data_IF_260283381159
#
_entry.id   IF_260283381159
#
_cell.length_a   1.000
_cell.length_b   1.000
_cell.length_c   1.000
_cell.angle_alpha   90.00
_cell.angle_beta   90.00
_cell.angle_gamma   90.00
#
_symmetry.space_group_name_H-M   'P 1'
#
loop_
_entity.id
_entity.type
_entity.pdbx_description
1 polymer ?
#
# COMPACT_ATOMS: atom_id res chain seq x y z
N UNK A 1 4.85 27.26 30.41
CA UNK A 1 5.89 26.58 29.77
C UNK A 1 5.95 24.93 30.43
N UNK A 2 5.38 24.53 31.58
CA UNK A 2 5.78 23.16 32.70
C UNK A 2 4.93 21.92 32.72
N UNK A 3 3.86 21.77 31.71
CA UNK A 3 3.39 20.80 31.58
C UNK A 3 3.17 19.65 30.78
N UNK A 4 3.82 20.09 29.42
CA UNK A 4 3.82 19.20 28.42
C UNK A 4 5.04 18.08 28.11
N UNK A 5 5.73 18.72 28.78
CA UNK A 5 7.12 17.62 29.33
C UNK A 5 7.05 16.35 29.89
N UNK A 6 6.30 16.91 30.95
CA UNK A 6 5.71 15.74 32.16
C UNK A 6 4.84 14.58 31.77
N UNK A 7 3.72 15.48 30.82
CA UNK A 7 2.89 13.94 29.86
C UNK A 7 2.98 13.66 28.93
N UNK A 8 4.35 13.67 27.89
CA UNK A 8 4.89 13.29 27.47
C UNK A 8 6.05 11.95 28.18
N UNK A 9 6.44 11.96 29.32
CA UNK A 9 6.94 10.75 30.18
C UNK A 9 5.92 9.88 30.56
N UNK A 10 4.48 9.84 30.58
CA UNK A 10 4.11 8.91 30.65
C UNK A 10 3.46 8.02 29.48
N UNK A 11 3.72 6.86 29.01
CA UNK A 11 3.79 6.23 27.71
C UNK A 11 1.70 5.78 27.28
N UNK A 12 1.16 5.71 28.30
CA UNK A 12 -0.53 6.09 28.29
C UNK A 12 -1.00 7.37 28.60
N UNK A 13 -0.18 8.74 28.81
CA UNK A 13 -1.29 9.82 28.61
C UNK A 13 -2.02 9.85 27.03
N UNK A 14 -2.55 10.71 27.13
CA UNK A 14 -3.02 10.49 25.77
C UNK A 14 -2.54 11.27 24.61
N UNK A 15 -1.43 12.16 24.99
CA UNK A 15 -0.32 12.88 23.35
C UNK A 15 0.47 11.61 23.54
N UNK A 16 0.89 10.88 24.54
CA UNK A 16 1.39 9.37 24.16
C UNK A 16 0.99 8.87 23.45
N UNK A 17 -0.57 8.27 23.44
CA UNK A 17 -1.31 7.31 22.79
C UNK A 17 -1.90 7.82 21.45
N UNK A 18 -1.90 9.59 21.29
CA UNK A 18 -2.01 10.07 20.10
C UNK A 18 -1.12 9.73 18.97
N UNK A 19 0.50 10.21 19.19
CA UNK A 19 1.68 10.07 18.62
C UNK A 19 1.56 8.79 18.36
N UNK A 20 1.49 7.75 18.87
CA UNK A 20 1.68 6.09 18.10
C UNK A 20 0.85 5.90 17.50
N UNK A 21 -0.42 6.79 17.82
CA UNK A 21 -2.05 6.44 16.56
C UNK A 21 -1.21 7.17 15.15
N UNK A 22 -0.50 8.68 14.98
CA UNK A 22 0.20 9.22 14.24
C UNK A 22 0.63 8.54 13.60
N UNK A 23 2.30 7.82 14.14
CA UNK A 23 2.83 7.10 13.88
C UNK A 23 2.93 5.72 13.03
N UNK A 24 1.36 5.22 13.88
CA UNK A 24 0.92 3.79 13.31
C UNK A 24 0.50 4.05 11.78
N UNK A 25 -0.11 5.04 11.97
CA UNK A 25 -1.15 5.37 10.56
C UNK A 25 0.06 5.88 9.43
N UNK A 26 1.10 6.85 9.44
CA UNK A 26 2.50 7.20 8.61
C UNK A 26 2.55 6.03 8.56
N UNK A 27 3.13 4.73 9.33
CA UNK A 27 3.90 3.87 9.11
C UNK A 27 3.00 2.47 8.14
N UNK A 28 1.83 2.58 8.16
CA UNK A 28 0.16 1.81 7.49
C UNK A 28 0.56 2.12 6.10
N UNK A 29 0.29 3.52 6.11
CA UNK A 29 0.83 3.95 4.11
C UNK A 29 2.05 3.89 3.61
N UNK A 30 2.79 4.07 4.35
CA UNK A 30 4.47 3.60 3.91
C UNK A 30 4.50 2.21 3.45
N UNK A 31 4.09 1.34 4.43
CA UNK A 31 3.91 -0.16 4.28
C UNK A 31 2.87 -0.70 3.04
N UNK A 32 1.89 -0.32 2.92
CA UNK A 32 1.00 -0.27 1.69
C UNK A 32 1.95 0.32 0.34
N UNK A 33 2.52 1.15 0.49
CA UNK A 33 3.40 1.66 -0.76
C UNK A 33 4.69 0.65 -1.11
N UNK A 34 5.17 0.47 -0.31
CA UNK A 34 6.50 -0.50 -0.08
C UNK A 34 5.91 -2.35 -0.01
N UNK A 35 4.91 -2.40 0.04
CA UNK A 35 4.46 -3.70 -0.54
C UNK A 35 4.10 -3.55 -1.84
N UNK A 36 3.55 -2.81 -2.42
CA UNK A 36 2.56 -2.47 -3.84
C UNK A 36 3.98 -2.68 -4.64
N UNK A 37 4.97 -2.01 -4.38
CA UNK A 37 6.73 -1.96 -5.32
C UNK A 37 7.51 -3.44 -4.94
N UNK A 38 6.90 -4.54 -3.56
CA UNK A 38 8.07 -5.36 -3.77
C UNK A 38 7.16 -6.34 -4.29
N UNK A 39 5.43 -6.20 -4.52
CA UNK A 39 5.08 -6.96 -5.35
C UNK A 39 5.50 -7.16 -6.91
N UNK A 40 5.75 -5.77 -7.44
CA UNK A 40 5.69 -5.39 -8.28
C UNK A 40 7.01 -6.21 -8.92
N UNK A 41 8.15 -6.11 -8.00
CA UNK A 41 9.55 -7.19 -8.13
C UNK A 41 9.51 -8.15 -8.10
N UNK A 42 8.56 -8.27 -7.69
CA UNK A 42 8.60 -10.15 -7.58
C UNK A 42 7.80 -10.36 -8.78
N UNK A 43 6.94 -10.06 -9.46
CA UNK A 43 6.35 -10.67 -10.46
C UNK A 43 7.29 -10.27 -11.72
N UNK A 44 7.66 -8.87 -12.16
CA UNK A 44 9.03 -8.78 -12.72
C UNK A 44 9.76 -9.33 -12.82
N UNK A 45 10.46 -10.51 -11.94
CA UNK A 45 11.57 -11.40 -12.01
C UNK A 45 10.69 -12.71 -11.86
N UNK A 46 9.76 -12.90 -11.55
CA UNK A 46 8.95 -14.23 -11.47
C UNK A 46 9.39 -14.70 -10.08
N UNK A 47 9.61 -14.07 -9.29
CA UNK A 47 10.67 -14.19 -7.67
C UNK A 47 9.73 -15.59 -7.23
N UNK A 48 8.12 -16.11 -7.22
CA UNK A 48 7.90 -16.87 -6.45
C UNK A 48 8.04 -18.66 -7.47
N UNK A 49 8.80 -18.60 -8.79
CA UNK A 49 9.26 -20.04 -8.90
C UNK A 49 10.27 -20.17 -8.26
N UNK A 50 11.01 -19.63 -7.42
CA UNK A 50 12.19 -20.01 -6.47
C UNK A 50 12.09 -20.40 -5.33
N UNK A 51 10.51 -20.42 -4.95
CA UNK A 51 9.83 -20.74 -3.86
C UNK A 51 8.93 -22.26 -4.24
N UNK A 52 9.14 -22.61 -4.99
CA UNK A 52 8.13 -23.37 -5.67
C UNK A 52 6.72 -23.42 -5.74
N UNK A 53 6.37 -22.13 -6.10
CA UNK A 53 5.24 -21.41 -6.17
C UNK A 53 4.62 -21.60 -7.59
N UNK A 54 3.48 -21.39 -7.68
CA UNK A 54 3.23 -21.36 -9.93
C UNK A 54 2.78 -20.02 -9.73
N UNK A 55 2.38 -19.08 -9.24
CA UNK A 55 1.75 -17.94 -8.90
C UNK A 55 1.77 -17.00 -8.05
N UNK A 56 2.03 -15.66 -8.73
CA UNK A 56 2.52 -14.49 -7.50
C UNK A 56 0.72 -14.36 -6.18
N UNK A 57 -0.36 -15.04 -6.93
CA UNK A 57 -0.82 -15.29 -6.24
C UNK A 57 -0.69 -15.81 -4.68
N UNK A 58 -0.87 -17.30 -5.71
CA UNK A 58 0.13 -18.40 -4.08
C UNK A 58 1.18 -17.62 -3.14
N UNK A 59 2.17 -16.78 -3.75
CA UNK A 59 3.21 -16.09 -3.10
C UNK A 59 2.52 -14.78 -2.13
N UNK A 60 1.62 -14.13 -2.87
CA UNK A 60 1.10 -12.79 -1.88
C UNK A 60 0.22 -14.23 -0.78
N UNK A 61 -0.42 -15.38 -0.82
CA UNK A 61 -1.50 -15.49 0.43
C UNK A 61 -0.07 -16.48 1.27
N UNK A 62 0.77 -17.25 0.71
CA UNK A 62 1.40 -18.30 1.54
C UNK A 62 2.22 -17.92 2.10
N UNK A 63 3.02 -16.85 0.97
CA UNK A 63 4.18 -16.43 1.84
C UNK A 63 4.28 -14.99 2.70
N UNK A 64 3.61 -14.08 1.91
CA UNK A 64 2.92 -12.58 2.48
C UNK A 64 1.55 -12.55 3.33
N UNK A 65 1.35 -13.74 3.35
CA UNK A 65 0.06 -13.96 4.21
C UNK A 65 -1.22 -12.97 4.06
N UNK A 66 -1.14 -12.32 3.26
CA UNK A 66 -2.09 -11.86 2.76
C UNK A 66 -3.58 -12.60 2.67
N UNK A 67 -4.80 -12.08 3.07
CA UNK A 67 -6.04 -12.73 2.86
C UNK A 67 -5.99 -12.67 1.05
N UNK A 68 -7.06 -13.42 0.47
CA UNK A 68 -7.43 -13.86 -0.90
C UNK A 68 -7.98 -12.28 -1.62
N UNK A 69 -8.71 -11.89 -1.02
CA UNK A 69 -9.27 -10.45 -1.37
C UNK A 69 -8.36 -9.46 -1.70
N UNK A 70 -7.62 -9.10 -0.31
CA UNK A 70 -6.07 -8.37 -0.47
C UNK A 70 -5.13 -8.70 -1.21
N UNK A 71 -4.73 -10.04 -1.44
CA UNK A 71 -3.98 -10.85 -2.61
C UNK A 71 -4.28 -10.26 -4.08
N UNK A 72 -6.18 -9.96 -4.81
CA UNK A 72 -6.54 -9.68 -5.37
C UNK A 72 -6.14 -8.59 -6.00
N UNK A 73 -6.64 -7.60 -4.72
CA UNK A 73 -6.20 -6.05 -5.05
C UNK A 73 -5.15 -5.77 -5.11
N UNK A 74 -4.07 -5.86 -4.50
CA UNK A 74 -2.76 -5.62 -4.67
C UNK A 74 -2.48 -5.76 -6.30
N UNK A 75 -2.49 -7.44 -6.40
CA UNK A 75 -2.20 -7.73 -7.89
C UNK A 75 -2.78 -7.15 -9.08
N UNK A 76 -4.05 -6.84 -8.79
CA UNK A 76 -5.29 -5.76 -9.98
C UNK A 76 -4.65 -4.37 -10.14
N UNK A 77 -4.40 -3.45 -8.96
CA UNK A 77 -3.29 -2.08 -8.77
C UNK A 77 -2.29 -2.12 -9.45
N UNK A 78 -1.41 -3.45 -8.70
CA UNK A 78 -0.17 -3.75 -9.47
C UNK A 78 -0.23 -3.36 -10.99
N UNK A 79 -0.48 -4.61 -12.00
CA UNK A 79 -0.58 -4.88 -13.29
C UNK A 79 -1.33 -3.12 -13.88
N UNK A 80 -2.38 -2.61 -13.27
CA UNK A 80 -2.94 -1.68 -13.60
C UNK A 80 -2.09 -0.45 -13.59
N UNK A 81 -0.69 -0.65 -12.30
CA UNK A 81 0.16 0.69 -12.21
C UNK A 81 1.15 0.39 -12.88
N UNK A 82 1.27 -0.74 -14.00
CA UNK A 82 2.60 -1.53 -14.39
C UNK A 82 1.42 -0.58 -16.13
N UNK A 83 0.78 -0.41 -16.63
CA UNK A 83 -0.09 0.10 -17.52
C UNK A 83 -0.03 1.28 -17.09
N UNK A 84 -0.59 1.87 -16.49
CA UNK A 84 -0.70 3.54 -16.14
C UNK A 84 0.32 4.21 -14.98
N UNK A 85 1.14 4.30 -15.35
CA UNK A 85 2.18 4.98 -14.73
C UNK A 85 2.06 6.20 -13.16
N UNK A 86 1.27 6.72 -14.08
CA UNK A 86 0.40 7.77 -13.03
C UNK A 86 -0.19 7.46 -11.99
N UNK A 87 -0.91 6.37 -11.76
CA UNK A 87 -1.63 5.47 -10.69
C UNK A 87 -0.40 5.28 -9.65
N UNK A 88 0.55 4.52 -10.26
CA UNK A 88 1.78 4.30 -9.29
C UNK A 88 2.33 5.56 -8.58
N UNK A 89 2.85 6.87 -9.20
CA UNK A 89 3.02 7.88 -8.41
C UNK A 89 1.90 8.29 -7.80
N UNK A 90 0.90 8.35 -8.17
CA UNK A 90 -0.69 8.86 -7.17
C UNK A 90 -0.40 8.00 -5.77
N UNK A 91 0.21 6.63 -5.46
CA UNK A 91 0.54 5.63 -4.66
C UNK A 91 1.21 6.29 -3.74
N UNK A 92 2.80 6.25 -4.79
CA UNK A 92 4.01 6.66 -3.96
C UNK A 92 3.31 7.93 -3.13
N UNK A 93 2.88 9.30 -3.92
CA UNK A 93 2.98 10.37 -3.12
C UNK A 93 1.89 10.31 -2.45
N UNK A 94 1.08 9.25 -2.06
CA UNK A 94 -0.22 8.96 -1.55
C UNK A 94 -1.05 9.71 -1.52
N UNK A 95 -1.14 10.53 -2.46
CA UNK A 95 -2.53 11.25 -3.20
C UNK A 95 -3.96 9.99 -3.42
N UNK A 96 -3.07 8.83 -3.64
CA UNK A 96 -4.62 7.84 -3.11
C UNK A 96 -3.76 6.82 -2.86
N UNK A 97 -4.66 5.30 -2.16
CA UNK A 97 -4.39 3.98 -1.93
C UNK A 97 -4.21 3.37 -2.38
N UNK A 98 -3.83 1.88 -2.22
CA UNK A 98 -4.41 0.55 -3.09
C UNK A 98 -6.08 0.47 -3.32
N UNK A 99 -6.36 0.78 -2.21
CA UNK A 99 -8.23 0.07 -1.77
C UNK A 99 -8.47 1.08 -2.52
N UNK A 100 -8.04 2.73 -2.69
CA UNK A 100 -9.17 3.31 -3.80
C UNK A 100 -8.49 3.45 -4.95
N UNK A 101 -7.50 3.18 -5.49
CA UNK A 101 -7.02 3.19 -7.19
C UNK A 101 -7.89 1.62 -7.13
N UNK A 102 -7.86 0.66 -6.54
CA UNK A 102 -8.46 -0.49 -6.83
C UNK A 102 -10.12 -0.60 -7.51
N UNK A 103 -10.83 0.55 -7.06
CA UNK A 103 -12.07 1.01 -7.91
C UNK A 103 -11.79 1.67 -8.92
N UNK A 104 -11.20 2.24 -9.34
CA UNK A 104 -10.44 2.47 -10.99
C UNK A 104 -10.24 1.78 -11.64
N UNK A 105 -9.46 0.58 -11.34
CA UNK A 105 -8.76 -0.38 -12.53
C UNK A 105 -9.57 -0.82 -13.30
N UNK A 106 -10.82 -0.49 -13.57
CA UNK A 106 -11.52 -0.87 -14.53
C UNK A 106 -11.88 -0.03 -15.71
N UNK A 107 -11.28 1.48 -15.22
CA UNK A 107 -11.80 2.45 -16.22
C UNK A 107 -10.80 3.42 -15.99
N UNK A 108 -9.34 3.47 -15.77
CA UNK A 108 -8.48 4.29 -15.62
C UNK A 108 -7.63 3.68 -16.82
N UNK A 109 -7.09 4.70 -17.26
CA UNK A 109 -6.19 4.43 -18.32
C UNK A 109 -5.29 5.25 -18.41
N UNK A 110 -4.10 5.21 -19.84
CA UNK A 110 -3.00 6.21 -19.40
C UNK A 110 -3.81 7.97 -19.87
N UNK A 111 -4.48 7.79 -20.35
CA UNK A 111 -5.30 8.92 -21.05
C UNK A 111 -6.17 9.99 -20.44
N UNK A 112 -6.99 8.87 -19.43
CA UNK A 112 -7.71 9.55 -18.41
C UNK A 112 -7.31 9.34 -17.04
N UNK A 113 -5.94 9.23 -16.89
CA UNK A 113 -5.75 8.99 -15.22
C UNK A 113 -5.72 10.21 -14.30
N UNK A 114 -5.44 11.57 -14.83
CA UNK A 114 -5.79 12.32 -14.21
C UNK A 114 -7.26 12.55 -13.54
N UNK A 115 -8.52 12.62 -14.23
CA UNK A 115 -9.50 12.42 -14.14
C UNK A 115 -10.23 11.76 -12.92
N UNK A 116 -9.85 10.54 -12.94
CA UNK A 116 -10.09 9.62 -12.21
C UNK A 116 -9.31 9.47 -10.84
N UNK A 117 -7.83 9.81 -10.66
CA UNK A 117 -7.06 9.79 -9.63
C UNK A 117 -7.17 11.20 -9.03
N UNK A 118 -7.81 12.43 -9.44
CA UNK A 118 -8.58 13.40 -8.49
C UNK A 118 -9.77 13.01 -7.91
N UNK A 119 -10.45 12.08 -8.05
CA UNK A 119 -11.81 11.90 -7.65
C UNK A 119 -12.02 11.20 -6.36
#
# INVERSE_FOLDING_TARGET
MTNLKALTANPNSYVAIHDRAMIAAANYKRSEIAMLEAIMQVEARQVYFQFELTSLFQYCVELLGLSRHAAYDFITVMRKSAEVPALLEAIRNGSTTVSKARKICSVVTVRNSKEWIEL
#
